data_IF_569834354672
#
_entry.id   IF_569834354672
#
_cell.length_a   1.000
_cell.length_b   1.000
_cell.length_c   1.000
_cell.angle_alpha   90.00
_cell.angle_beta   90.00
_cell.angle_gamma   90.00
#
_symmetry.space_group_name_H-M   'P 1'
#
loop_
_entity.id
_entity.type
_entity.pdbx_description
1 polymer ?
#
# COMPACT_ATOMS: atom_id res chain seq x y z
N UNK A 1 -22.36 -21.48 50.25
CA UNK A 1 -22.82 -20.85 49.34
C UNK A 1 -21.46 -20.39 48.60
N UNK A 2 -20.70 -20.98 47.89
CA UNK A 2 -19.41 -20.50 47.22
C UNK A 2 -19.53 -19.80 45.88
N UNK A 3 -20.04 -18.52 45.78
CA UNK A 3 -19.77 -17.97 44.01
C UNK A 3 -18.36 -18.35 43.64
N UNK A 4 -18.35 -18.80 42.43
CA UNK A 4 -17.23 -19.05 41.50
C UNK A 4 -17.18 -17.55 40.57
N UNK A 5 -17.00 -16.95 40.69
CA UNK A 5 -16.55 -16.06 39.91
C UNK A 5 -15.39 -16.15 38.50
N UNK A 6 -15.95 -16.45 37.34
CA UNK A 6 -14.82 -17.33 36.73
C UNK A 6 -14.53 -16.24 35.90
N UNK A 7 -13.46 -15.59 36.46
CA UNK A 7 -12.34 -14.56 35.49
C UNK A 7 -12.40 -15.28 34.21
N UNK A 8 -12.69 -14.70 32.77
CA UNK A 8 -12.45 -14.43 31.16
C UNK A 8 -10.79 -13.97 31.33
N UNK A 9 -9.76 -14.84 31.38
CA UNK A 9 -8.12 -14.38 30.92
C UNK A 9 -8.43 -14.05 29.53
N UNK A 10 -8.17 -13.12 29.02
CA UNK A 10 -8.22 -13.26 27.29
C UNK A 10 -6.87 -13.96 27.19
N UNK A 11 -7.05 -14.61 26.24
CA UNK A 11 -5.58 -15.00 25.85
C UNK A 11 -4.25 -13.85 25.54
N UNK A 12 -3.29 -13.58 26.05
CA UNK A 12 -2.20 -12.86 25.85
C UNK A 12 -1.43 -13.38 24.69
N UNK A 13 -1.94 -12.45 23.74
CA UNK A 13 -1.11 -12.85 22.40
C UNK A 13 0.63 -13.04 22.72
N UNK A 14 1.22 -14.48 22.52
CA UNK A 14 2.63 -14.45 22.61
C UNK A 14 3.44 -13.42 21.27
N UNK A 15 3.34 -12.06 21.60
CA UNK A 15 4.18 -11.73 20.53
C UNK A 15 5.78 -11.69 20.85
N UNK A 16 6.40 -12.05 19.67
CA UNK A 16 7.78 -12.37 19.95
C UNK A 16 8.17 -11.45 20.12
N UNK A 17 8.35 -11.06 21.40
CA UNK A 17 9.57 -9.53 21.64
C UNK A 17 10.99 -9.83 21.14
N UNK A 18 11.65 -9.50 20.41
CA UNK A 18 12.98 -9.62 19.90
C UNK A 18 13.57 -8.73 20.44
N UNK A 19 14.38 -8.86 21.24
CA UNK A 19 15.61 -7.58 21.49
C UNK A 19 16.58 -7.40 20.70
N UNK A 20 15.99 -6.22 19.41
CA UNK A 20 17.41 -6.20 18.66
C UNK A 20 16.77 -5.86 16.96
N UNK A 21 17.06 -4.34 16.61
CA UNK A 21 16.97 -4.38 15.02
C UNK A 21 17.62 -5.23 14.23
N UNK A 22 16.91 -6.13 13.24
CA UNK A 22 17.46 -6.58 12.11
C UNK A 22 18.60 -6.66 11.67
N UNK A 23 19.60 -6.85 11.30
CA UNK A 23 20.43 -6.70 10.88
C UNK A 23 21.19 -6.78 9.59
N UNK A 24 20.11 -5.53 9.01
CA UNK A 24 19.89 -4.69 7.93
C UNK A 24 20.34 -3.41 8.05
N UNK A 25 21.09 -2.83 7.52
CA UNK A 25 21.40 -1.13 7.58
C UNK A 25 20.22 -0.40 6.99
N UNK A 26 19.50 -0.57 6.30
CA UNK A 26 17.85 -0.28 5.82
C UNK A 26 16.56 -1.18 5.75
N UNK A 27 15.59 -0.74 7.04
CA UNK A 27 14.13 -1.07 6.31
C UNK A 27 13.04 -0.36 5.54
N UNK A 28 12.87 -0.62 4.61
CA UNK A 28 11.84 -0.01 3.46
C UNK A 28 11.03 -0.72 3.40
N UNK A 29 9.68 0.24 3.47
CA UNK A 29 8.18 0.06 3.19
C UNK A 29 7.67 0.50 1.75
N UNK A 30 6.95 -0.48 0.79
CA UNK A 30 6.77 -0.36 -0.10
C UNK A 30 5.10 -0.57 -0.29
N UNK A 31 5.03 0.73 -0.50
CA UNK A 31 2.99 0.58 -0.25
C UNK A 31 2.78 0.83 -1.86
N UNK A 32 2.04 -0.40 -2.60
CA UNK A 32 0.99 -0.49 -3.61
C UNK A 32 -0.21 0.27 -3.99
N UNK A 33 -0.53 1.28 -4.77
CA UNK A 33 -1.50 1.63 -5.21
C UNK A 33 -3.01 0.64 -4.83
N UNK A 34 -3.96 1.42 -4.81
CA UNK A 34 -4.92 0.06 -4.42
C UNK A 34 -6.46 0.67 -3.68
N UNK A 35 -6.70 1.75 -3.90
CA UNK A 35 -8.14 2.69 -3.26
C UNK A 35 -8.46 2.06 -1.85
N UNK A 36 -9.65 1.30 -1.51
CA UNK A 36 -10.42 1.27 -0.79
C UNK A 36 -9.11 -0.01 0.37
N UNK A 37 -8.57 -0.84 -0.44
CA UNK A 37 -8.15 -2.11 -0.18
C UNK A 37 -6.49 -1.41 0.92
N UNK A 38 -6.49 -0.50 0.95
CA UNK A 38 -5.21 0.31 1.11
C UNK A 38 -4.97 0.53 2.91
N UNK A 39 -6.44 -0.45 3.71
CA UNK A 39 -6.95 -0.39 4.51
C UNK A 39 -6.09 -2.08 4.95
N UNK A 40 -5.66 -3.07 4.01
CA UNK A 40 -4.28 -4.11 4.72
C UNK A 40 -3.10 -3.12 4.98
N UNK A 41 -2.63 -2.56 4.16
CA UNK A 41 -1.34 -1.70 4.65
C UNK A 41 -1.18 -1.19 5.85
N UNK A 42 -2.43 -0.57 6.48
CA UNK A 42 -2.51 0.33 7.63
C UNK A 42 -2.15 -1.23 8.63
N UNK A 43 -3.05 -2.28 8.11
CA UNK A 43 -2.94 -3.47 9.07
C UNK A 43 -1.83 -4.00 9.03
N UNK A 44 -0.65 -4.11 8.19
CA UNK A 44 0.28 -4.56 7.69
C UNK A 44 0.99 -4.09 8.31
N UNK A 45 1.17 -2.49 8.73
CA UNK A 45 2.14 -0.94 9.68
C UNK A 45 2.22 -1.25 11.14
N UNK A 46 0.88 -1.49 11.63
CA UNK A 46 0.20 -2.48 12.81
C UNK A 46 1.39 -2.91 13.12
N UNK A 47 1.34 -4.60 12.54
CA UNK A 47 2.03 -5.63 13.04
C UNK A 47 3.34 -5.47 12.98
N UNK A 48 4.50 -4.47 11.55
CA UNK A 48 5.41 -4.69 12.07
C UNK A 48 5.69 -3.40 13.05
N UNK A 49 4.91 -2.33 13.26
CA UNK A 49 5.17 -1.56 14.99
C UNK A 49 5.23 -2.11 15.87
N UNK A 50 4.41 -3.29 16.16
CA UNK A 50 4.40 -3.90 17.24
C UNK A 50 5.21 -5.00 17.52
N UNK A 51 6.04 -5.18 16.45
CA UNK A 51 6.95 -5.90 16.26
C UNK A 51 8.42 -5.13 16.42
N UNK A 52 7.98 -4.12 16.40
CA UNK A 52 9.57 -2.99 16.36
C UNK A 52 9.91 -2.72 15.23
N UNK A 53 9.53 -3.07 13.83
CA UNK A 53 9.95 -2.56 12.68
C UNK A 53 9.91 -1.69 12.23
N UNK A 54 10.43 -0.74 12.86
CA UNK A 54 9.77 0.78 12.06
C UNK A 54 10.67 1.05 10.65
N UNK A 55 10.02 1.19 9.84
CA UNK A 55 10.67 1.56 8.34
C UNK A 55 11.65 3.19 8.35
N UNK A 56 12.88 2.95 7.64
CA UNK A 56 13.76 4.08 7.63
C UNK A 56 13.78 5.08 5.80
N UNK A 57 12.79 4.05 5.06
CA UNK A 57 12.14 4.59 4.12
C UNK A 57 11.19 4.38 3.41
N UNK A 58 9.74 5.10 3.16
CA UNK A 58 8.82 4.74 2.83
C UNK A 58 8.15 5.21 1.52
N UNK A 59 8.41 3.94 0.83
CA UNK A 59 7.64 5.07 -0.57
C UNK A 59 6.19 4.40 -0.96
N UNK A 60 5.83 5.01 -1.73
CA UNK A 60 3.90 4.47 -2.08
C UNK A 60 3.75 5.15 -3.38
N UNK A 61 2.77 4.63 -3.60
CA UNK A 61 1.69 4.92 -4.91
C UNK A 61 -0.05 5.30 -4.79
N UNK A 62 -0.47 5.81 -5.10
CA UNK A 62 -2.08 6.54 -4.45
C UNK A 62 -2.51 6.55 -3.24
N UNK A 63 -3.08 5.32 -2.42
CA UNK A 63 -3.35 4.91 -1.60
C UNK A 63 -2.40 4.74 -0.84
N UNK A 64 -1.62 3.91 -1.52
CA UNK A 64 -0.28 4.04 -0.64
C UNK A 64 0.46 4.87 -0.42
N UNK A 65 0.85 5.61 -1.49
CA UNK A 65 1.22 7.57 -0.93
C UNK A 65 0.52 8.44 0.34
N UNK A 66 -0.54 8.14 0.30
CA UNK A 66 -1.42 8.54 1.40
C UNK A 66 -1.17 7.92 2.99
N UNK A 67 -1.26 6.50 2.56
CA UNK A 67 -0.78 5.51 4.04
C UNK A 67 0.58 6.06 4.51
N UNK A 68 1.81 6.22 3.59
CA UNK A 68 3.43 6.57 3.17
C UNK A 68 3.08 7.36 4.40
N UNK A 69 2.49 8.85 3.54
CA UNK A 69 3.18 10.23 4.28
C UNK A 69 2.25 9.97 5.51
N UNK A 70 1.15 9.50 5.98
CA UNK A 70 0.66 9.31 7.90
C UNK A 70 2.18 8.47 8.42
N UNK A 71 1.96 7.30 8.33
CA UNK A 71 4.16 7.05 8.57
C UNK A 71 5.34 7.76 8.50
N UNK A 72 5.36 8.39 8.01
CA UNK A 72 6.43 9.42 7.53
C UNK A 72 6.42 10.64 8.01
N UNK A 73 5.28 11.01 8.41
CA UNK A 73 4.81 12.83 8.96
C UNK A 73 4.70 12.63 10.19
N UNK A 74 4.36 11.10 11.05
CA UNK A 74 4.57 10.96 12.67
C UNK A 74 5.04 10.39 13.59
N UNK A 75 5.23 10.70 14.43
CA UNK A 75 6.54 9.68 15.59
C UNK A 75 5.55 8.86 15.88
N UNK A 76 7.09 7.60 16.04
CA UNK A 76 6.52 5.78 15.71
C UNK A 76 5.67 5.57 16.59
N UNK A 77 5.11 6.28 17.69
CA UNK A 77 4.39 5.63 18.77
C UNK A 77 2.78 6.43 18.41
N UNK A 78 3.12 7.76 17.36
CA UNK A 78 1.15 7.93 16.68
C UNK A 78 1.03 7.21 15.76
N UNK A 79 2.07 6.67 14.83
CA UNK A 79 1.25 6.46 13.53
C UNK A 79 0.38 5.60 13.03
N UNK A 80 0.20 4.13 14.01
CA UNK A 80 -1.19 3.36 13.80
C UNK A 80 -2.20 4.12 14.24
N UNK A 81 -2.17 4.97 15.09
CA UNK A 81 -3.71 6.24 15.79
C UNK A 81 -4.07 7.01 14.22
N UNK A 82 -2.75 7.28 13.62
CA UNK A 82 -2.93 8.22 12.70
C UNK A 82 -3.12 7.88 11.58
N UNK A 83 -3.05 6.53 11.26
CA UNK A 83 -3.98 5.69 9.91
C UNK A 83 -4.74 5.32 10.44
N UNK A 84 -5.65 5.02 11.90
CA UNK A 84 -6.73 4.90 12.06
C UNK A 84 -7.35 5.87 11.94
N UNK A 85 -6.90 6.86 12.61
CA UNK A 85 -8.24 8.50 12.25
C UNK A 85 -8.36 8.69 10.74
N UNK A 86 -7.58 8.44 10.05
CA UNK A 86 -7.72 8.44 8.45
C UNK A 86 -8.88 7.18 7.62
N UNK A 87 -8.65 6.64 8.39
CA UNK A 87 -9.39 5.29 7.75
C UNK A 87 -10.67 4.89 8.13
N UNK A 88 -10.74 5.81 9.92
CA UNK A 88 -12.02 5.53 10.65
C UNK A 88 -12.85 6.92 9.84
N UNK A 89 -12.42 8.10 9.15
CA UNK A 89 -12.58 8.85 8.58
C UNK A 89 -13.52 8.60 6.94
N UNK A 90 -12.57 8.37 6.40
CA UNK A 90 -12.90 8.00 4.95
C UNK A 90 -13.95 7.44 4.70
N UNK A 91 -14.60 6.46 6.04
CA UNK A 91 -15.15 5.25 6.09
C UNK A 91 -16.25 5.55 6.57
N UNK A 92 -16.31 6.65 7.14
CA UNK A 92 -17.44 7.00 7.95
C UNK A 92 -18.96 7.43 7.61
N UNK A 93 -19.90 6.81 8.13
CA UNK A 93 -21.45 7.37 6.95
C UNK A 93 -21.72 8.55 8.32
N UNK A 94 -22.25 9.45 7.18
CA UNK A 94 -23.11 10.64 7.74
C UNK A 94 -24.30 9.84 8.39
N UNK A 95 -24.62 10.37 9.76
CA UNK A 95 -25.71 9.36 10.54
C UNK A 95 -26.87 10.01 9.97
N UNK A 96 -27.44 11.18 8.41
CA UNK A 96 -28.41 11.35 7.99
C UNK A 96 -28.50 10.58 6.30
N UNK A 97 -27.43 9.77 6.14
CA UNK A 97 -27.87 9.04 4.90
C UNK A 97 -28.29 7.43 5.35
N UNK A 98 -28.20 7.36 5.94
CA UNK A 98 -28.68 5.82 6.65
C UNK A 98 -30.13 5.00 5.73
N UNK A 99 -30.21 5.26 4.39
CA UNK A 99 -31.02 4.75 3.74
C UNK A 99 -30.51 3.57 2.42
N UNK A 100 -30.74 2.21 3.02
CA UNK A 100 -31.54 1.22 3.82
C UNK A 100 -29.94 1.41 4.97
N UNK A 101 -30.74 1.54 6.34
CA UNK A 101 -30.06 0.80 7.35
C UNK A 101 -28.60 -0.35 7.08
N UNK A 102 -27.41 0.18 7.27
CA UNK A 102 -26.20 -0.67 7.12
C UNK A 102 -26.48 -1.87 7.91
N UNK A 103 -26.63 -3.00 7.27
CA UNK A 103 -26.67 -4.06 8.34
C UNK A 103 -26.39 -4.07 9.63
N UNK A 104 -25.19 -3.36 9.86
CA UNK A 104 -24.52 -3.21 10.96
C UNK A 104 -25.05 -2.11 12.01
N UNK A 105 -26.23 -1.36 11.46
CA UNK A 105 -27.00 -0.45 12.94
C UNK A 105 -27.54 -1.53 13.46
N UNK A 106 -27.20 -1.26 14.87
CA UNK A 106 -27.43 -1.94 16.04
C UNK A 106 -28.83 -2.05 16.36
N UNK A 107 -29.43 -2.90 15.87
CA UNK A 107 -30.82 -3.87 15.74
C UNK A 107 -31.51 -4.73 14.57
N UNK A 108 -30.99 -4.58 13.88
CA UNK A 108 -31.40 -5.22 12.66
C UNK A 108 -30.68 -6.65 11.96
N UNK A 109 -29.47 -6.74 12.96
CA UNK A 109 -28.41 -8.15 12.93
C UNK A 109 -29.40 -9.45 12.68
N UNK A 110 -30.75 -9.50 12.80
CA UNK A 110 -31.18 -10.30 13.47
C UNK A 110 -31.77 -11.01 11.67
N UNK A 111 -31.89 -9.87 10.84
CA UNK A 111 -32.18 -10.73 9.38
C UNK A 111 -31.13 -11.71 8.51
N UNK A 112 -30.08 -10.61 8.71
CA UNK A 112 -28.63 -11.03 8.05
C UNK A 112 -28.09 -12.26 8.68
N UNK A 113 -27.79 -12.04 9.79
CA UNK A 113 -27.67 -13.13 10.72
C UNK A 113 -28.47 -14.39 11.23
N UNK A 114 -29.59 -14.27 10.79
CA UNK A 114 -30.99 -15.30 10.60
C UNK A 114 -30.65 -16.18 9.54
N UNK A 115 -30.66 -15.39 8.47
CA UNK A 115 -30.22 -16.03 7.37
C UNK A 115 -29.38 -16.66 6.83
N UNK A 116 -27.88 -15.86 7.59
CA UNK A 116 -26.23 -16.32 7.70
C UNK A 116 -26.49 -17.79 8.73
N UNK A 117 -26.93 -17.89 9.50
CA UNK A 117 -27.23 -19.23 10.52
C UNK A 117 -27.33 -20.46 9.63
N UNK A 118 -28.69 -20.21 8.48
CA UNK A 118 -29.07 -21.38 7.79
C UNK A 118 -28.43 -21.52 6.47
N UNK A 119 -27.40 -20.93 5.91
CA UNK A 119 -27.09 -21.20 4.65
C UNK A 119 -25.30 -20.28 4.69
N UNK A 120 -24.49 -20.95 4.59
CA UNK A 120 -22.88 -20.08 4.35
C UNK A 120 -23.02 -19.32 3.31
N UNK A 121 -23.11 -20.14 2.33
CA UNK A 121 -23.47 -19.37 1.20
C UNK A 121 -24.23 -18.35 0.60
N UNK A 122 -25.41 -18.04 1.63
CA UNK A 122 -26.34 -17.09 1.72
C UNK A 122 -25.36 -15.47 2.56
N UNK A 123 -24.81 -15.92 3.36
CA UNK A 123 -23.80 -14.80 4.41
C UNK A 123 -23.16 -14.35 2.97
N UNK A 124 -22.40 -14.60 2.20
CA UNK A 124 -21.63 -14.12 1.13
C UNK A 124 -22.31 -13.48 0.35
N UNK A 125 -23.68 -14.32 -0.11
CA UNK A 125 -24.64 -13.35 -1.42
C UNK A 125 -24.67 -11.95 -0.63
N UNK A 126 -25.21 -11.92 0.76
CA UNK A 126 -25.57 -10.70 1.25
C UNK A 126 -24.89 -9.76 1.66
N UNK A 127 -23.69 -10.16 1.75
CA UNK A 127 -22.51 -9.31 1.64
C UNK A 127 -21.62 -8.82 0.42
N UNK A 128 -21.88 -9.83 -0.28
CA UNK A 128 -22.01 -9.16 -1.73
C UNK A 128 -22.37 -7.78 -2.38
N UNK A 129 -24.06 -8.14 -2.09
CA UNK A 129 -24.88 -7.46 -2.17
C UNK A 129 -24.81 -5.91 -1.14
N UNK A 130 -24.45 -5.70 -0.17
CA UNK A 130 -24.17 -4.66 0.77
C UNK A 130 -22.56 -4.11 0.77
N UNK A 131 -21.89 -5.05 -0.24
CA UNK A 131 -20.55 -4.17 -0.58
C UNK A 131 -20.97 -3.48 -2.07
N UNK A 132 -21.35 -3.90 -2.69
CA UNK A 132 -22.03 -3.37 -4.25
C UNK A 132 -23.30 -1.96 -4.11
N UNK A 133 -23.74 -2.06 -3.00
CA UNK A 133 -24.44 -0.96 -2.42
C UNK A 133 -23.35 0.27 -1.73
N UNK A 134 -22.54 -0.72 -0.65
CA UNK A 134 -21.50 0.66 -0.19
C UNK A 134 -20.54 1.41 -1.57
N UNK A 135 -20.42 0.52 -2.26
CA UNK A 135 -19.49 0.67 -3.30
C UNK A 135 -20.07 1.83 -4.05
N UNK A 136 -21.80 1.89 -4.71
CA UNK A 136 -22.24 2.89 -5.19
C UNK A 136 -22.31 3.96 -4.55
N UNK A 137 -23.09 3.82 -3.62
CA UNK A 137 -22.64 5.28 -2.43
C UNK A 137 -21.63 6.11 -2.25
N UNK A 138 -20.27 5.41 -2.38
CA UNK A 138 -19.07 6.37 -2.50
C UNK A 138 -19.24 6.71 -3.83
N UNK A 139 -19.77 6.07 -4.70
CA UNK A 139 -19.85 7.09 -5.80
C UNK A 139 -20.93 8.10 -5.96
N UNK A 140 -21.73 7.61 -5.06
CA UNK A 140 -22.85 8.75 -5.64
C UNK A 140 -22.59 10.26 -4.48
N UNK A 141 -22.12 9.84 -3.67
CA UNK A 141 -21.91 10.59 -2.22
C UNK A 141 -20.43 10.63 -1.58
N UNK A 142 -19.40 10.22 -2.30
CA UNK A 142 -17.89 10.45 -2.28
C UNK A 142 -17.44 9.66 -0.75
N UNK A 143 -16.26 9.86 -0.18
CA UNK A 143 -15.80 9.40 1.07
C UNK A 143 -15.33 10.38 1.32
N UNK A 144 -15.86 10.76 3.25
CA UNK A 144 -15.53 12.08 3.74
C UNK A 144 -14.06 11.79 3.98
N UNK A 145 -13.91 13.51 4.20
CA UNK A 145 -12.16 13.81 4.07
C UNK A 145 -11.37 13.03 2.89
N UNK A 146 -12.09 12.80 1.79
CA UNK A 146 -11.33 12.16 1.02
C UNK A 146 -11.38 12.64 -0.29
N UNK A 147 -12.92 12.15 -0.81
CA UNK A 147 -13.20 12.60 -2.48
C UNK A 147 -14.51 13.30 -2.05
N UNK A 148 -15.27 14.53 -2.78
CA UNK A 148 -16.64 14.29 -3.09
C UNK A 148 -17.19 14.29 -4.35
N UNK A 149 -17.86 14.18 -5.09
CA UNK A 149 -19.11 14.20 -6.14
C UNK A 149 -19.01 15.29 -6.07
N UNK A 150 -18.93 15.90 -7.92
CA UNK A 150 -18.96 17.61 -8.33
C UNK A 150 -20.58 17.35 -8.57
N UNK A 151 -21.32 18.39 -8.02
CA UNK A 151 -22.71 18.50 -8.04
C UNK A 151 -22.81 18.78 -9.61
N UNK A 152 -22.38 19.35 -10.56
CA UNK A 152 -22.53 18.96 -12.03
C UNK A 152 -21.58 18.11 -12.84
N UNK A 153 -22.23 17.47 -13.90
CA UNK A 153 -21.36 16.80 -14.61
C UNK A 153 -20.02 17.29 -15.36
N UNK A 154 -19.15 17.07 -15.55
CA UNK A 154 -17.87 17.52 -16.07
C UNK A 154 -18.74 18.22 -18.14
N UNK A 155 -19.21 17.83 -18.34
CA UNK A 155 -19.44 17.85 -19.04
C UNK A 155 -20.26 19.49 -19.99
N UNK A 156 -20.84 19.85 -18.26
CA UNK A 156 -21.57 20.79 -18.20
C UNK A 156 -20.80 22.73 -17.74
N UNK A 157 -19.03 21.90 -17.06
CA UNK A 157 -18.28 22.94 -16.88
C UNK A 157 -17.86 23.79 -18.31
N UNK A 158 -17.45 24.52 -17.98
CA UNK A 158 -16.57 25.50 -18.83
C UNK A 158 -14.85 24.60 -19.49
N UNK A 159 -14.81 25.07 -21.08
CA UNK A 159 -13.73 24.35 -21.22
C UNK A 159 -12.33 24.28 -20.67
N UNK A 160 -11.77 23.65 -20.10
CA UNK A 160 -9.92 23.96 -19.75
C UNK A 160 -10.71 24.29 -17.84
N UNK A 161 -11.67 23.99 -17.32
CA UNK A 161 -11.80 24.01 -16.03
C UNK A 161 -11.54 23.05 -15.56
N UNK A 162 -10.86 22.75 -14.23
CA UNK A 162 -10.30 21.62 -13.40
C UNK A 162 -11.90 20.89 -13.42
N UNK A 163 -13.25 21.43 -13.11
CA UNK A 163 -14.44 20.50 -13.25
C UNK A 163 -14.89 19.99 -14.22
N UNK A 164 -14.36 20.31 -15.29
CA UNK A 164 -14.84 19.99 -16.26
C UNK A 164 -13.90 19.08 -16.45
N UNK A 165 -12.75 18.38 -16.02
CA UNK A 165 -11.89 17.40 -16.38
C UNK A 165 -11.55 15.97 -15.39
N UNK A 166 -12.82 16.14 -13.99
CA UNK A 166 -12.94 15.24 -13.43
C UNK A 166 -14.63 14.74 -12.67
N UNK A 167 -14.58 13.79 -12.49
CA UNK A 167 -16.19 13.57 -11.66
C UNK A 167 -16.32 13.75 -10.20
N UNK A 168 -14.88 13.92 -9.61
CA UNK A 168 -15.19 14.26 -8.36
C UNK A 168 -14.17 15.53 -7.56
N UNK A 169 -14.43 15.91 -6.48
CA UNK A 169 -13.10 17.02 -5.97
C UNK A 169 -12.27 16.28 -4.99
N UNK A 170 -11.44 16.76 -4.63
CA UNK A 170 -10.44 16.11 -3.82
C UNK A 170 -9.85 17.25 -2.59
N UNK A 171 -10.27 18.03 -2.49
CA UNK A 171 -9.70 19.66 -1.95
C UNK A 171 -9.89 18.99 -0.04
N UNK A 172 -11.31 17.93 0.34
CA UNK A 172 -11.04 17.48 0.82
C UNK A 172 -10.04 16.85 2.06
N UNK A 173 -9.27 15.88 0.90
CA UNK A 173 -7.91 14.90 1.08
C UNK A 173 -6.96 16.09 1.63
N UNK A 174 -6.84 17.31 0.70
CA UNK A 174 -5.46 18.04 1.35
C UNK A 174 -5.62 18.64 2.38
N UNK A 175 -6.73 19.16 3.02
CA UNK A 175 -7.40 19.25 4.43
C UNK A 175 -7.06 17.87 5.63
N UNK A 176 -7.51 17.22 5.31
CA UNK A 176 -7.21 15.92 5.78
C UNK A 176 -5.57 15.70 6.27
N UNK A 177 -4.68 16.05 5.15
CA UNK A 177 -3.19 15.17 4.65
C UNK A 177 -2.79 16.26 5.98
N UNK A 178 -3.34 17.64 5.77
CA UNK A 178 -2.54 18.84 6.79
C UNK A 178 -2.67 18.45 8.01
N UNK A 179 -3.94 17.62 8.33
CA UNK A 179 -4.52 17.72 9.52
C UNK A 179 -3.51 16.39 10.37
N UNK A 180 -3.27 14.97 9.60
CA UNK A 180 -2.80 13.93 10.14
C UNK A 180 -1.37 13.98 9.84
N UNK A 181 -1.08 14.42 8.81
CA UNK A 181 0.75 14.35 8.91
C UNK A 181 1.67 15.61 8.94
N UNK A 182 2.51 15.64 9.67
CA UNK A 182 3.34 16.82 10.12
C UNK A 182 4.50 16.69 8.79
N UNK A 183 3.87 17.62 7.46
CA UNK A 183 5.09 17.93 6.67
C UNK A 183 6.46 18.36 7.06
N UNK A 184 6.52 19.21 7.97
CA UNK A 184 8.02 19.16 8.30
C UNK A 184 8.82 18.30 8.57
N UNK A 185 7.85 17.15 9.24
CA UNK A 185 8.54 16.13 9.94
C UNK A 185 9.19 15.56 8.34
N UNK A 186 8.38 15.08 7.37
CA UNK A 186 8.93 14.43 5.99
C UNK A 186 10.43 15.37 5.69
N UNK A 187 9.91 16.12 5.60
CA UNK A 187 11.06 17.63 5.01
C UNK A 187 12.55 17.23 5.79
N UNK A 188 12.15 17.12 7.47
CA UNK A 188 13.07 16.95 8.35
C UNK A 188 14.37 15.95 7.71
N UNK A 189 13.40 14.80 7.12
CA UNK A 189 14.82 13.89 6.71
C UNK A 189 14.43 12.74 7.66
N UNK A 190 13.84 12.86 9.07
CA UNK A 190 13.76 11.80 9.96
C UNK A 190 13.04 10.48 9.05
N UNK A 191 12.88 10.13 8.21
CA UNK A 191 12.79 8.87 7.52
C UNK A 191 12.58 9.20 6.14
N UNK A 192 13.31 8.37 5.28
CA UNK A 192 12.87 9.01 3.99
C UNK A 192 11.46 8.74 3.17
N UNK A 193 11.38 9.59 2.56
CA UNK A 193 9.85 9.25 2.07
C UNK A 193 10.00 9.44 0.36
N UNK A 194 9.11 8.66 -0.25
CA UNK A 194 8.72 8.72 -1.24
C UNK A 194 7.25 8.70 -2.34
N UNK A 195 7.03 9.46 -3.18
CA UNK A 195 5.97 8.95 -4.04
C UNK A 195 5.52 9.09 -5.28
N UNK A 196 5.39 8.08 -5.63
CA UNK A 196 5.48 8.27 -7.32
C UNK A 196 4.12 8.88 -8.23
N UNK A 197 4.35 9.59 -8.96
CA UNK A 197 3.14 9.93 -10.25
C UNK A 197 3.86 10.57 -11.65
N UNK A 198 2.40 10.22 -12.52
CA UNK A 198 2.75 10.33 -13.66
C UNK A 198 2.67 12.05 -14.43
N UNK A 199 3.74 12.88 -15.34
CA UNK A 199 3.65 13.75 -15.49
C UNK A 199 2.83 13.66 -16.41
N UNK A 200 1.65 14.44 -16.77
CA UNK A 200 -0.06 14.68 -17.41
C UNK A 200 0.72 14.88 -18.99
N UNK A 201 2.04 15.55 -18.87
CA UNK A 201 2.54 16.42 -20.77
C UNK A 201 3.23 15.84 -21.04
N UNK A 202 3.92 14.99 -20.46
CA UNK A 202 5.54 13.96 -21.04
C UNK A 202 5.04 13.06 -21.21
N UNK A 203 3.58 12.04 -20.49
CA UNK A 203 3.29 10.61 -19.82
C UNK A 203 4.76 9.88 -18.98
N UNK A 204 5.58 10.88 -18.97
CA UNK A 204 6.58 9.99 -17.71
C UNK A 204 6.05 10.19 -16.15
N UNK A 205 6.76 8.67 -15.90
CA UNK A 205 6.29 8.24 -14.33
C UNK A 205 8.20 9.26 -13.88
N UNK A 206 7.36 9.98 -12.70
CA UNK A 206 7.91 10.91 -11.73
C UNK A 206 8.09 10.46 -10.28
N UNK A 207 9.42 10.34 -9.42
CA UNK A 207 9.67 10.17 -8.13
C UNK A 207 9.46 11.62 -7.27
N UNK A 208 8.33 12.03 -6.77
CA UNK A 208 9.07 12.80 -5.64
C UNK A 208 9.27 12.74 -4.22
N UNK A 209 10.61 12.71 -3.92
CA UNK A 209 11.21 12.17 -2.72
C UNK A 209 12.34 13.18 -1.88
N UNK A 210 12.00 13.24 -0.71
CA UNK A 210 12.51 13.99 0.34
C UNK A 210 13.84 14.17 0.37
N UNK A 211 14.48 13.79 -0.27
CA UNK A 211 15.79 14.39 -0.63
C UNK A 211 16.02 15.27 -1.64
N UNK A 212 15.18 15.55 -2.28
CA UNK A 212 15.52 16.18 -3.42
C UNK A 212 13.93 17.42 -3.64
N UNK A 213 13.55 16.72 -3.18
CA UNK A 213 11.89 17.77 -2.88
C UNK A 213 11.43 18.42 -2.36
N UNK A 214 11.04 19.78 -1.50
CA UNK A 214 9.88 19.69 -0.26
C UNK A 214 8.51 19.37 -0.65
N UNK A 215 8.43 18.67 -0.09
CA UNK A 215 7.34 18.05 0.12
C UNK A 215 6.35 18.18 0.85
N UNK A 216 4.91 18.47 0.07
CA UNK A 216 3.74 19.56 0.39
C UNK A 216 2.59 18.20 0.05
N UNK A 217 1.43 18.68 0.72
CA UNK A 217 0.17 17.59 0.39
C UNK A 217 -0.06 17.56 -1.02
N UNK A 218 0.07 18.15 -2.03
CA UNK A 218 -0.01 18.20 -3.45
C UNK A 218 0.55 17.11 -4.01
N UNK A 219 2.10 16.80 -3.59
CA UNK A 219 2.68 15.30 -4.36
C UNK A 219 2.03 14.60 -3.68
N UNK A 220 1.73 14.09 -2.27
CA UNK A 220 1.02 12.80 -2.25
C UNK A 220 -0.42 12.36 -2.96
N UNK A 221 -1.05 13.81 -3.54
CA UNK A 221 -2.63 13.95 -3.72
C UNK A 221 -2.47 13.51 -5.40
N UNK A 222 -1.31 14.00 -6.29
CA UNK A 222 -1.05 13.88 -7.16
C UNK A 222 -0.48 12.35 -7.44
N UNK A 223 0.22 11.59 -6.71
CA UNK A 223 0.19 10.16 -6.45
C UNK A 223 -1.35 9.63 -6.23
N UNK A 224 -2.16 9.95 -5.93
CA UNK A 224 -3.41 9.55 -5.74
C UNK A 224 -4.61 10.01 -6.70
N UNK A 225 -4.12 10.56 -8.01
CA UNK A 225 -5.11 11.47 -8.84
C UNK A 225 -5.43 10.81 -10.10
N UNK A 226 -6.05 9.38 -9.76
CA UNK A 226 -6.57 8.57 -10.91
C UNK A 226 -7.67 9.09 -12.12
N UNK A 227 -7.43 9.69 -13.25
CA UNK A 227 -8.21 9.97 -14.22
C UNK A 227 -9.25 9.07 -14.46
N UNK A 228 -10.34 9.26 -15.16
CA UNK A 228 -11.33 10.76 -14.70
C UNK A 228 -11.97 11.03 -13.84
N UNK A 229 -12.02 10.26 -12.53
CA UNK A 229 -12.42 9.97 -11.52
C UNK A 229 -11.69 11.45 -10.58
N UNK A 230 -10.19 11.41 -10.46
CA UNK A 230 -9.63 12.71 -9.71
C UNK A 230 -9.25 13.66 -11.20
N UNK A 231 -9.20 14.86 -10.38
CA UNK A 231 -8.58 16.30 -10.66
C UNK A 231 -7.00 16.13 -11.01
N UNK A 232 -6.09 16.23 -12.17
CA UNK A 232 -4.65 16.62 -12.29
C UNK A 232 -4.52 17.66 -11.02
N UNK A 233 -3.52 16.69 -10.51
CA UNK A 233 -3.14 18.31 -9.79
C UNK A 233 -1.69 18.90 -10.24
N UNK A 234 -1.77 20.28 -10.31
CA UNK A 234 -0.53 21.10 -10.37
C UNK A 234 0.42 20.72 -9.45
N UNK A 235 2.04 20.93 -9.92
CA UNK A 235 3.03 20.87 -9.16
C UNK A 235 3.72 21.89 -9.97
N UNK A 236 4.35 23.05 -9.02
CA UNK A 236 5.05 23.87 -9.85
C UNK A 236 4.84 24.27 -11.89
N UNK A 237 3.86 23.91 -11.99
CA UNK A 237 3.38 24.88 -13.25
C UNK A 237 3.27 23.22 -13.88
N UNK A 238 3.34 22.33 -13.85
CA UNK A 238 2.94 20.72 -14.50
C UNK A 238 2.25 20.69 -13.51
N UNK A 239 1.34 19.37 -14.22
CA UNK A 239 -0.07 18.62 -14.19
C UNK A 239 0.36 16.96 -13.60
N UNK A 240 0.04 16.33 -12.70
CA UNK A 240 0.47 15.31 -12.74
C UNK A 240 -0.96 14.40 -12.28
N UNK A 241 -1.06 13.54 -12.65
CA UNK A 241 -1.83 12.11 -12.15
C UNK A 241 -0.82 10.80 -11.82
N UNK A 242 -2.44 9.55 -10.99
CA UNK A 242 -2.05 8.99 -10.42
C UNK A 242 -0.52 7.75 -10.87
N UNK A 243 0.15 7.84 -10.22
CA UNK A 243 1.16 6.97 -10.41
C UNK A 243 1.32 5.40 -11.38
N UNK A 244 0.07 4.90 -10.48
CA UNK A 244 -0.60 3.50 -11.24
C UNK A 244 -0.97 3.75 -11.97
N UNK A 245 -1.02 4.06 -13.43
CA UNK A 245 -1.06 4.63 -14.79
C UNK A 245 0.24 3.86 -15.46
N UNK A 246 1.23 4.14 -14.73
CA UNK A 246 2.91 3.60 -15.43
C UNK A 246 3.41 2.59 -14.10
N UNK A 247 3.37 2.73 -13.11
CA UNK A 247 3.99 2.10 -12.07
C UNK A 247 3.14 1.67 -10.78
N UNK A 248 2.43 0.77 -10.31
CA UNK A 248 1.64 0.53 -9.07
C UNK A 248 2.55 0.01 -7.89
N UNK A 249 3.39 -0.27 -7.87
CA UNK A 249 4.77 -0.43 -7.00
C UNK A 249 5.86 0.35 -7.32
N UNK A 250 6.39 0.89 -6.24
CA UNK A 250 7.69 1.86 -5.95
C UNK A 250 8.82 0.81 -5.99
N UNK A 251 8.89 -0.13 -6.48
CA UNK A 251 10.31 -1.28 -5.77
C UNK A 251 11.02 -0.84 -6.50
N UNK A 252 11.29 -0.50 -8.38
CA UNK A 252 12.36 -0.32 -8.87
C UNK A 252 13.02 1.15 -8.38
N UNK A 253 12.46 2.36 -7.79
CA UNK A 253 12.86 3.38 -7.55
C UNK A 253 13.73 3.23 -6.37
N UNK A 254 13.72 2.07 -5.58
CA UNK A 254 14.13 1.99 -4.26
C UNK A 254 15.22 1.18 -4.13
N UNK A 255 14.78 -0.05 -5.57
CA UNK A 255 16.51 -1.01 -5.67
C UNK A 255 17.78 -0.20 -6.55
N UNK A 256 16.89 1.26 -7.36
CA UNK A 256 17.52 1.82 -8.36
C UNK A 256 18.74 2.78 -7.73
N UNK A 257 17.93 3.70 -6.44
CA UNK A 257 18.30 4.43 -5.65
C UNK A 257 19.59 4.61 -4.98
N UNK A 258 20.77 5.07 -5.18
CA UNK A 258 21.88 5.32 -4.33
C UNK A 258 22.00 6.11 -2.94
N UNK A 259 22.72 5.49 -2.15
CA UNK A 259 23.87 4.47 -2.02
C UNK A 259 22.96 3.26 -2.61
N UNK A 260 23.13 2.22 -2.32
CA UNK A 260 22.99 0.83 -2.56
C UNK A 260 23.41 0.19 -0.42
N UNK A 261 22.05 -0.29 -0.30
CA UNK A 261 22.34 -0.48 1.27
C UNK A 261 21.46 -2.09 1.53
N UNK A 262 22.29 -2.76 2.25
CA UNK A 262 21.72 -3.96 2.78
C UNK A 262 20.29 -3.51 3.28
N UNK A 263 19.20 -4.40 2.46
CA UNK A 263 18.00 -4.14 2.95
C UNK A 263 16.77 -5.09 3.22
N UNK A 264 15.97 -4.63 4.16
CA UNK A 264 15.17 -5.34 4.54
C UNK A 264 13.85 -4.67 3.85
N UNK A 265 13.30 -5.26 2.90
CA UNK A 265 12.08 -4.35 2.24
C UNK A 265 10.91 -5.50 2.53
N UNK A 266 10.10 -4.64 3.28
CA UNK A 266 8.62 -5.43 3.38
C UNK A 266 7.63 -4.57 1.99
N UNK A 267 7.31 -5.41 0.64
CA UNK A 267 6.10 -5.18 -0.20
C UNK A 267 4.73 -5.29 -0.12
N UNK A 268 3.98 -4.30 0.00
CA UNK A 268 2.73 -4.86 0.40
C UNK A 268 1.78 -4.14 -1.08
N UNK A 269 1.57 -5.54 -1.56
CA UNK A 269 0.95 -5.89 -3.03
C UNK A 269 -0.95 -5.79 -2.14
N UNK A 270 -1.63 -4.75 -3.30
CA UNK A 270 -2.83 -4.98 -2.95
C UNK A 270 -3.94 -5.78 -4.11
N UNK A 271 -2.82 -5.93 -5.09
CA UNK A 271 -3.55 -6.80 -6.68
C UNK A 271 -2.67 -7.72 -6.63
N UNK A 272 -3.36 -8.93 -6.91
CA UNK A 272 -2.80 -10.32 -7.06
C UNK A 272 -2.63 -10.24 -8.09
N UNK A 273 -1.14 -11.23 -8.55
CA UNK A 273 -0.96 -11.27 -10.05
C UNK A 273 -1.73 -12.72 -10.64
N UNK A 274 -1.90 -13.97 -9.71
CA UNK A 274 -2.29 -14.92 -9.62
C UNK A 274 -4.17 -14.39 -9.30
N UNK A 275 -4.67 -15.36 -10.27
CA UNK A 275 -6.22 -15.46 -9.62
C UNK A 275 -7.19 -17.04 -10.96
N UNK A 276 -7.82 -16.89 -10.71
CA UNK A 276 -8.44 -17.73 -10.97
C UNK A 276 -9.29 -17.51 -12.46
N UNK A 277 -9.74 -18.57 -13.31
CA UNK A 277 -10.40 -18.38 -14.53
C UNK A 277 -11.86 -17.66 -14.22
N UNK A 278 -11.89 -16.11 -14.78
CA UNK A 278 -13.20 -15.67 -14.59
C UNK A 278 -14.62 -16.34 -15.18
N UNK A 279 -15.55 -16.56 -14.33
CA UNK A 279 -16.95 -17.25 -15.10
C UNK A 279 -18.36 -15.90 -14.55
N UNK A 280 -18.05 -14.90 -14.67
CA UNK A 280 -18.98 -14.05 -14.36
C UNK A 280 -18.46 -12.20 -15.06
N UNK A 281 -19.13 -11.65 -15.66
CA UNK A 281 -18.40 -10.19 -15.89
C UNK A 281 -17.75 -9.30 -14.54
N UNK A 282 -18.41 -9.46 -13.45
CA UNK A 282 -17.81 -8.80 -12.67
C UNK A 282 -16.46 -9.12 -12.22
N UNK A 283 -16.50 -11.01 -12.19
CA UNK A 283 -15.34 -11.64 -11.81
C UNK A 283 -13.89 -11.00 -13.06
N UNK A 284 -14.56 -10.67 -14.67
CA UNK A 284 -13.61 -10.36 -15.28
C UNK A 284 -13.19 -8.94 -15.08
N UNK A 285 -13.86 -8.13 -14.69
CA UNK A 285 -13.45 -6.31 -14.97
C UNK A 285 -12.26 -6.56 -13.92
N UNK A 286 -13.08 -7.18 -12.31
CA UNK A 286 -11.70 -7.65 -11.58
C UNK A 286 -10.53 -8.38 -11.88
N UNK A 287 -10.43 -9.20 -12.40
CA UNK A 287 -9.44 -9.51 -13.15
C UNK A 287 -8.64 -8.74 -13.88
N UNK A 288 -9.13 -8.26 -14.91
CA UNK A 288 -8.23 -7.26 -15.49
C UNK A 288 -8.02 -6.57 -14.43
N UNK A 289 -8.25 -5.49 -13.57
CA UNK A 289 -7.63 -4.76 -13.00
C UNK A 289 -6.88 -5.23 -12.34
N UNK A 290 -6.59 -6.56 -11.43
CA UNK A 290 -5.85 -6.92 -11.03
C UNK A 290 -4.49 -7.65 -12.09
N UNK A 291 -4.47 -8.22 -13.31
CA UNK A 291 -3.82 -7.96 -13.85
C UNK A 291 -3.06 -6.89 -14.52
N UNK A 292 -3.88 -5.44 -14.53
CA UNK A 292 -2.99 -4.18 -15.00
C UNK A 292 -1.60 -4.00 -13.79
N UNK A 293 -2.90 -3.75 -12.22
CA UNK A 293 -2.07 -2.97 -11.69
C UNK A 293 -1.26 -4.20 -10.54
N UNK A 294 -1.08 -5.22 -11.09
CA UNK A 294 0.25 -5.96 -10.64
C UNK A 294 1.45 -6.91 -11.71
N UNK A 295 0.73 -6.72 -13.23
CA UNK A 295 1.68 -7.15 -13.79
C UNK A 295 3.44 -6.79 -14.09
N UNK A 296 3.51 -5.05 -13.57
CA UNK A 296 4.76 -4.38 -13.96
C UNK A 296 5.43 -5.07 -12.53
N UNK A 297 4.73 -5.10 -11.49
CA UNK A 297 5.46 -6.18 -9.73
C UNK A 297 6.21 -7.42 -10.45
N UNK A 298 5.97 -7.99 -11.11
CA UNK A 298 7.07 -9.11 -11.57
C UNK A 298 8.23 -8.97 -12.40
N UNK A 299 7.59 -8.14 -13.32
CA UNK A 299 9.11 -7.94 -14.36
C UNK A 299 10.10 -6.97 -13.59
N UNK A 300 9.42 -6.21 -12.47
CA UNK A 300 10.14 -5.44 -12.18
C UNK A 300 11.48 -5.80 -11.06
N UNK A 301 10.87 -6.71 -10.51
CA UNK A 301 11.35 -7.95 -9.25
C UNK A 301 12.40 -8.86 -10.09
N UNK A 302 11.89 -9.50 -11.71
CA UNK A 302 12.72 -10.31 -12.42
C UNK A 302 13.69 -9.72 -12.66
N UNK A 303 14.22 -8.65 -12.97
CA UNK A 303 14.99 -7.87 -13.49
C UNK A 303 15.38 -7.03 -12.38
N UNK A 304 15.08 -6.77 -11.07
CA UNK A 304 15.73 -6.94 -10.04
C UNK A 304 16.59 -7.96 -9.64
N UNK A 305 16.30 -9.49 -9.33
CA UNK A 305 17.30 -10.38 -9.69
C UNK A 305 18.34 -10.51 -9.94
N UNK A 306 18.12 -10.29 -11.65
CA UNK A 306 18.67 -10.29 -12.99
C UNK A 306 20.24 -9.27 -12.58
N UNK A 307 19.57 -8.07 -12.28
CA UNK A 307 20.71 -7.25 -11.35
C UNK A 307 21.87 -7.08 -10.97
N UNK A 308 20.91 -7.79 -9.54
CA UNK A 308 21.54 -8.48 -8.18
C UNK A 308 23.00 -9.52 -9.12
N UNK A 309 22.43 -10.22 -9.69
CA UNK A 309 23.53 -11.59 -10.21
C UNK A 309 24.41 -10.74 -11.39
N UNK A 310 23.88 -9.84 -12.10
CA UNK A 310 25.16 -9.41 -12.37
C UNK A 310 26.24 -8.34 -12.15
N UNK A 311 25.90 -7.72 -10.69
CA UNK A 311 26.24 -6.83 -9.90
C UNK A 311 27.82 -7.83 -8.74
N UNK A 312 27.05 -8.75 -8.40
CA UNK A 312 27.56 -9.93 -7.66
C UNK A 312 28.98 -11.08 -8.99
N UNK A 313 28.04 -11.37 -9.82
CA UNK A 313 29.62 -11.85 -11.00
C UNK A 313 30.26 -10.56 -10.86
N UNK A 314 30.40 -9.42 -11.76
CA UNK A 314 31.02 -7.76 -11.87
C UNK A 314 32.12 -7.82 -10.50
N UNK A 315 31.49 -7.86 -9.31
CA UNK A 315 32.33 -7.77 -8.17
C UNK A 315 33.37 -9.43 -7.90
N UNK A 316 32.89 -10.19 -8.43
CA UNK A 316 34.03 -11.05 -8.61
C UNK A 316 34.64 -11.56 -9.67
N UNK A 317 34.86 -10.70 -10.84
CA UNK A 317 35.49 -10.36 -11.66
C UNK A 317 36.72 -9.87 -11.17
N UNK A 318 36.07 -8.50 -10.62
CA UNK A 318 36.54 -7.21 -10.38
C UNK A 318 38.27 -7.87 -9.30
N UNK A 319 37.53 -8.81 -8.59
CA UNK A 319 38.48 -9.01 -7.29
C UNK A 319 39.42 -9.61 -7.73
N UNK A 320 39.31 -10.69 -8.79
CA UNK A 320 40.01 -11.36 -9.62
C UNK A 320 41.36 -10.75 -10.73
N UNK A 321 41.01 -9.54 -10.54
CA UNK A 321 41.38 -8.95 -11.71
C UNK A 321 42.93 -8.56 -11.36
N UNK A 322 44.28 -8.96 -12.16
CA UNK A 322 45.60 -7.96 -11.67
C UNK A 322 45.56 -7.06 -11.52
N UNK A 323 46.76 -6.22 -10.75
CA UNK A 323 46.26 -5.11 -9.63
C UNK A 323 46.69 -4.14 -10.79
N UNK A 324 47.30 -4.26 -12.22
CA UNK A 324 47.54 -3.17 -13.07
C UNK A 324 46.29 -3.03 -13.39
N UNK A 325 45.62 -4.01 -14.19
CA UNK A 325 43.89 -3.41 -14.75
C UNK A 325 42.69 -3.60 -13.35
N UNK A 326 43.11 -3.58 -12.53
CA UNK A 326 42.33 -3.16 -11.16
C UNK A 326 42.23 -2.09 -10.62
N UNK A 327 43.16 -0.94 -11.51
CA UNK A 327 44.10 0.18 -10.77
C UNK A 327 43.14 0.93 -12.31
N UNK A 328 42.38 0.81 -13.12
CA UNK A 328 42.16 1.07 -14.56
C UNK A 328 40.74 2.21 -14.17
N UNK A 329 40.71 3.32 -14.61
CA UNK A 329 39.60 4.63 -15.25
C UNK A 329 38.28 3.87 -15.19
N UNK A 330 38.46 2.66 -16.07
CA UNK A 330 37.03 1.63 -15.64
C UNK A 330 36.83 1.04 -15.10
N UNK A 331 37.57 0.49 -13.84
CA UNK A 331 36.93 -0.50 -13.17
C UNK A 331 36.59 0.49 -11.70
N UNK A 332 37.17 1.59 -11.98
CA UNK A 332 36.53 2.63 -10.94
C UNK A 332 35.23 3.18 -10.85
N UNK A 333 34.61 3.36 -12.46
CA UNK A 333 33.54 3.53 -12.73
C UNK A 333 32.57 2.41 -12.63
N UNK A 334 32.90 0.98 -12.42
CA UNK A 334 32.46 -0.21 -12.30
C UNK A 334 32.05 -0.27 -11.02
N UNK A 335 32.67 -0.05 -9.80
CA UNK A 335 33.09 -0.52 -8.43
C UNK A 335 31.98 -0.23 -8.13
N UNK A 336 31.17 0.97 -8.02
CA UNK A 336 29.92 1.65 -7.46
C UNK A 336 28.63 0.61 -7.92
N UNK A 337 28.71 -0.06 -9.01
CA UNK A 337 27.48 -0.32 -9.40
C UNK A 337 28.02 -1.76 -9.51
N UNK A 338 29.51 -2.61 -8.87
CA UNK A 338 29.38 -4.14 -8.64
C UNK A 338 28.92 -4.69 -7.30
N UNK A 339 29.44 -3.71 -6.49
CA UNK A 339 28.67 -3.61 -4.79
C UNK A 339 27.76 -4.23 -4.62
N UNK A 340 27.86 -5.63 -4.16
CA UNK A 340 26.89 -6.14 -3.66
C UNK A 340 26.54 -6.05 -2.54
N UNK A 341 24.94 -5.45 -2.28
CA UNK A 341 24.30 -5.89 -1.36
C UNK A 341 23.16 -7.07 -1.13
N UNK A 342 22.77 -6.93 -0.09
CA UNK A 342 22.06 -7.65 0.57
C UNK A 342 20.38 -7.25 0.41
N UNK A 343 19.79 -8.26 0.06
CA UNK A 343 17.94 -7.93 -0.05
C UNK A 343 17.26 -9.00 0.25
N UNK A 344 16.58 -9.14 1.66
CA UNK A 344 15.25 -9.63 2.13
C UNK A 344 14.00 -8.86 1.09
N UNK A 345 13.35 -9.30 0.59
CA UNK A 345 12.30 -9.15 -0.06
C UNK A 345 10.91 -9.74 0.36
N UNK A 346 10.51 -8.80 1.18
CA UNK A 346 9.36 -9.77 2.48
C UNK A 346 7.69 -9.23 1.53
N UNK A 347 7.20 -10.05 0.65
CA UNK A 347 5.78 -10.17 -0.38
C UNK A 347 4.73 -10.24 0.68
N UNK A 348 3.57 -9.16 1.20
CA UNK A 348 2.43 -9.35 1.58
C UNK A 348 1.42 -8.86 0.99
N UNK A 349 1.05 -9.99 0.32
CA UNK A 349 -0.35 -9.74 -0.94
C UNK A 349 -1.54 -9.55 -0.05
N UNK A 350 -2.49 -8.71 -1.01
CA UNK A 350 -3.81 -8.94 -0.10
C UNK A 350 -4.72 -9.72 -1.19
N UNK A 351 -4.99 -10.67 -0.50
CA UNK A 351 -5.96 -11.55 -0.90
C UNK A 351 -7.37 -11.65 -1.14
N UNK A 352 -8.39 -11.48 -2.15
CA UNK A 352 -9.60 -10.84 -2.24
C UNK A 352 -10.53 -11.95 -1.60
N UNK A 353 -11.35 -11.77 -1.05
CA UNK A 353 -12.64 -12.51 -0.44
C UNK A 353 -13.33 -12.98 -1.80
N UNK A 354 -13.80 -13.78 -1.49
CA UNK A 354 -15.25 -14.96 -2.57
C UNK A 354 -16.29 -13.44 -2.33
N UNK A 355 -16.68 -12.91 -1.74
CA UNK A 355 -17.76 -11.82 -2.06
C UNK A 355 -17.42 -10.41 -2.43
N UNK A 356 -16.04 -10.09 -2.89
CA UNK A 356 -15.24 -8.78 -3.50
C UNK A 356 -15.58 -9.63 -4.98
N UNK A 357 -15.37 -8.17 -5.50
CA UNK A 357 -15.96 -8.54 -7.13
C UNK A 357 -15.27 -6.74 -7.25
N UNK A 358 -15.16 -6.35 -8.45
CA UNK A 358 -14.74 -5.33 -9.06
C UNK A 358 -14.79 -4.12 -8.37
N UNK A 359 -15.65 -3.88 -7.30
CA UNK A 359 -15.89 -2.71 -6.52
C UNK A 359 -15.12 -2.27 -5.37
N UNK A 360 -14.24 -3.54 -5.01
CA UNK A 360 -13.49 -3.80 -3.85
C UNK A 360 -12.47 -2.50 -3.63
N UNK A 361 -12.16 -1.71 -4.77
CA UNK A 361 -10.69 -0.24 -4.84
C UNK A 361 -11.80 0.59 -4.50
N UNK A 362 -12.88 0.70 -4.71
CA UNK A 362 -14.01 2.16 -4.33
C UNK A 362 -15.15 1.80 -3.07
N UNK A 363 -15.05 0.43 -2.49
CA UNK A 363 -16.08 -0.08 -1.34
C UNK A 363 -14.96 0.79 -0.36
N UNK A 364 -15.63 1.67 0.53
CA UNK A 364 -15.57 2.44 1.50
C UNK A 364 -16.42 2.37 2.56
N UNK A 365 -16.94 0.86 3.26
CA UNK A 365 -17.61 0.80 4.16
C UNK A 365 -16.45 0.49 5.54
N UNK A 366 -16.97 0.98 6.55
CA UNK A 366 -15.98 0.68 7.98
C UNK A 366 -16.03 -0.99 8.20
N UNK A 367 -16.92 -1.67 7.62
CA UNK A 367 -16.70 -3.22 7.77
C UNK A 367 -15.93 -3.88 6.73
N UNK A 368 -15.67 -3.70 5.55
CA UNK A 368 -14.40 -4.26 4.59
C UNK A 368 -13.23 -3.25 5.17
N UNK A 369 -13.49 -1.78 5.49
CA UNK A 369 -12.12 -1.81 6.20
C UNK A 369 -11.20 -2.26 7.40
N UNK A 370 -12.50 -2.43 7.95
CA UNK A 370 -11.57 -3.14 9.17
C UNK A 370 -11.49 -4.97 8.72
N UNK A 371 -11.82 -5.44 8.02
CA UNK A 371 -11.59 -6.92 7.50
C UNK A 371 -10.45 -6.86 7.07
N UNK A 372 -10.27 -5.61 5.67
CA UNK A 372 -8.89 -5.48 5.29
C UNK A 372 -7.69 -5.25 5.88
N UNK A 373 -7.64 -4.31 7.50
CA UNK A 373 -6.64 -4.34 8.70
C UNK A 373 -6.32 -5.52 8.87
N UNK A 374 -7.41 -6.09 9.49
CA UNK A 374 -7.39 -7.92 10.11
C UNK A 374 -6.46 -8.47 9.34
N UNK A 375 -6.69 -8.47 8.11
CA UNK A 375 -5.97 -9.37 6.90
C UNK A 375 -4.89 -8.94 7.13
N UNK A 376 -4.46 -7.47 6.99
CA UNK A 376 -2.97 -7.04 7.05
C UNK A 376 -1.97 -7.20 7.96
N UNK A 377 -2.74 -7.23 9.20
CA UNK A 377 -2.32 -7.76 10.82
C UNK A 377 -2.16 -8.69 10.64
N UNK A 378 -3.08 -10.18 10.23
CA UNK A 378 -2.91 -11.14 10.73
C UNK A 378 -2.13 -11.46 9.78
N UNK A 379 -1.88 -11.72 8.46
CA UNK A 379 -0.54 -12.21 7.77
C UNK A 379 0.53 -11.56 7.94
N UNK A 380 1.06 -9.95 8.36
CA UNK A 380 2.73 -9.86 8.98
C UNK A 380 2.48 -10.77 10.35
N UNK A 381 1.81 -10.98 11.17
CA UNK A 381 2.08 -11.71 12.54
C UNK A 381 2.44 -12.77 11.92
N UNK A 382 1.62 -13.45 10.56
CA UNK A 382 2.35 -14.86 10.42
C UNK A 382 3.46 -14.65 9.89
N UNK A 383 3.68 -13.74 8.84
CA UNK A 383 4.91 -13.75 8.11
C UNK A 383 6.28 -13.95 9.10
N UNK A 384 6.20 -12.86 10.01
CA UNK A 384 7.18 -12.31 11.02
C UNK A 384 7.38 -14.12 11.61
N UNK A 385 6.72 -15.13 12.28
CA UNK A 385 6.74 -15.86 12.47
C UNK A 385 7.92 -16.44 12.44
N UNK A 386 8.31 -16.48 11.04
CA UNK A 386 9.44 -17.30 10.53
C UNK A 386 10.76 -16.31 10.33
N UNK A 387 11.32 -16.43 11.28
CA UNK A 387 13.15 -16.07 11.96
C UNK A 387 13.96 -15.93 10.54
N UNK A 388 13.68 -16.36 9.31
CA UNK A 388 14.14 -16.20 8.22
C UNK A 388 14.31 -15.39 7.34
N UNK A 389 13.16 -14.72 7.44
CA UNK A 389 12.76 -13.18 7.09
C UNK A 389 13.61 -12.36 7.42
N UNK A 390 13.73 -12.15 8.42
CA UNK A 390 14.57 -11.34 9.24
C UNK A 390 16.10 -11.55 9.18
N UNK A 391 16.45 -12.74 9.39
CA UNK A 391 17.96 -13.03 9.05
C UNK A 391 18.93 -12.41 7.69
N UNK A 392 19.85 -11.49 8.22
CA UNK A 392 20.51 -11.47 6.77
C UNK A 392 21.23 -12.85 5.90
N UNK A 393 20.88 -13.20 4.96
CA UNK A 393 20.74 -14.05 3.85
C UNK A 393 22.57 -14.39 3.95
N UNK A 394 22.72 -15.47 3.90
CA UNK A 394 24.39 -16.08 2.83
C UNK A 394 24.57 -16.17 1.62
N UNK A 395 23.75 -15.98 1.10
CA UNK A 395 23.67 -16.69 -0.77
C UNK A 395 24.96 -15.58 -1.61
N UNK A 396 25.38 -15.95 -2.42
CA UNK A 396 26.11 -15.49 -3.41
C UNK A 396 25.12 -14.24 -4.28
N UNK A 397 24.16 -14.04 -4.39
CA UNK A 397 23.57 -13.72 -5.14
C UNK A 397 22.64 -12.61 -4.59
N UNK A 398 22.70 -12.56 -3.30
CA UNK A 398 22.62 -11.67 -2.65
C UNK A 398 20.82 -11.31 -2.34
N UNK A 399 20.15 -11.60 -3.31
CA UNK A 399 18.53 -11.51 -2.80
C UNK A 399 17.78 -12.64 -2.45
N UNK A 400 17.02 -12.31 -1.61
CA UNK A 400 15.60 -13.20 -0.77
C UNK A 400 14.10 -12.88 -0.95
N UNK A 401 13.46 -13.57 -1.06
CA UNK A 401 12.20 -13.53 -1.80
C UNK A 401 11.63 -13.95 -0.82
N UNK A 402 10.40 -13.69 0.09
CA UNK A 402 9.77 -14.17 1.36
C UNK A 402 8.42 -14.37 0.89
N UNK A 403 7.08 -14.54 0.45
CA UNK A 403 5.94 -14.94 0.36
C UNK A 403 5.57 -16.53 0.93
N UNK A 404 5.59 -15.95 2.18
CA UNK A 404 4.73 -16.94 3.42
C UNK A 404 3.65 -17.35 3.01
N UNK A 405 2.80 -16.49 3.08
CA UNK A 405 1.06 -16.04 2.90
C UNK A 405 0.61 -17.36 1.81
N UNK A 406 1.04 -16.60 0.59
CA UNK A 406 0.91 -17.86 -0.62
C UNK A 406 1.58 -19.17 -0.70
N UNK A 407 2.98 -19.86 0.11
CA UNK A 407 3.16 -20.75 0.15
C UNK A 407 2.68 -21.29 1.23
N UNK A 408 2.03 -21.14 2.09
CA UNK A 408 0.88 -21.98 2.96
C UNK A 408 -0.58 -22.19 2.67
N UNK A 409 -0.69 -21.59 1.42
CA UNK A 409 -1.72 -21.69 0.35
C UNK A 409 -1.99 -22.68 -0.28
N UNK A 410 -0.94 -23.22 -1.01
CA UNK A 410 -0.49 -23.86 -2.43
C UNK A 410 -0.13 -25.39 -1.29
#
# INVERSE_FOLDING_TARGET
MNEHVLTHRNPVSEHPQRSGRPPFERIALLLQGGGALGAYQAGVYQGLAEAGLHPDWTAGISIGAINAALIAGNPPEDRVAKLRQFWELVTSTDPYWQFPPSPTAEGNDNIATVLAQFDPSKGDVVRALSNQWSAARALCLGAPGFFMPRLLTPWLWPHGSTEATSYYDTQSLKSTLERLVDFDRINSGAMRFSVGAVNVRTGNFVYFDNTTHLIRPEHVMASGALPPGFPAIEIDGEHYWDGGLVSNTPLSWVVDNLPHRDTLAFQVDLWSAQGELPRKMAQIQARQKEIQYSSRTRAELNRFREIQFLRGALSRLIEKLPAELAASPDVDILRPASEPKVWNLVQLGYHSKKYEDDTKDYEFSRRSMEDHWQAGYHDTIRTLRHPEVLERPRSPDGVFTFDIVEQERA
#
